data_IF_298434798098
#
_entry.id   IF_298434798098
#
_cell.length_a   1.000
_cell.length_b   1.000
_cell.length_c   1.000
_cell.angle_alpha   90.00
_cell.angle_beta   90.00
_cell.angle_gamma   90.00
#
_symmetry.space_group_name_H-M   'P 1'
#
loop_
_entity.id
_entity.type
_entity.pdbx_description
1 polymer ?
#
# COMPACT_ATOMS: atom_id res chain seq x y z
N UNK A 1 -30.24 -11.55 1.24
CA UNK A 1 -30.87 -12.57 0.37
C UNK A 1 -29.71 -13.13 -0.43
N UNK A 2 -28.88 -14.09 -0.48
CA UNK A 2 -27.26 -14.34 -1.30
C UNK A 2 -26.71 -13.19 -1.49
N UNK A 3 -25.32 -13.40 -1.15
CA UNK A 3 -24.60 -14.79 -0.63
C UNK A 3 -23.38 -14.30 0.51
N UNK A 4 -23.82 -14.92 1.40
CA UNK A 4 -23.29 -14.81 2.91
C UNK A 4 -23.97 -16.32 3.64
N UNK A 5 -23.68 -17.24 3.21
CA UNK A 5 -23.32 -18.72 3.25
C UNK A 5 -22.11 -19.89 2.74
N UNK A 6 -21.35 -19.85 2.83
CA UNK A 6 -20.65 -21.38 3.18
C UNK A 6 -19.32 -20.39 3.80
N UNK A 7 -18.91 -20.43 5.05
CA UNK A 7 -17.87 -20.53 5.69
C UNK A 7 -17.70 -21.42 7.16
N UNK A 8 -18.80 -22.05 7.63
CA UNK A 8 -19.58 -22.83 8.44
C UNK A 8 -19.63 -23.94 8.13
N UNK A 9 -18.36 -24.88 7.92
CA UNK A 9 -17.94 -26.16 7.55
C UNK A 9 -16.92 -26.42 8.22
N UNK A 10 -16.62 -26.69 9.47
CA UNK A 10 -15.84 -27.29 9.88
C UNK A 10 -14.22 -27.13 9.62
N UNK A 11 -13.23 -26.40 10.49
CA UNK A 11 -12.49 -26.07 10.70
C UNK A 11 -11.94 -27.59 11.96
N UNK A 12 -12.12 -28.79 11.58
CA UNK A 12 -11.43 -29.90 12.29
C UNK A 12 -10.61 -29.60 12.60
N UNK A 13 -9.87 -29.21 13.84
CA UNK A 13 -8.49 -29.30 13.96
C UNK A 13 -7.36 -30.88 13.32
N UNK A 14 -7.43 -30.03 12.03
CA UNK A 14 -6.50 -31.54 11.85
C UNK A 14 -5.04 -30.86 11.37
N UNK A 15 -4.43 -30.50 12.36
CA UNK A 15 -2.86 -30.15 12.17
C UNK A 15 -2.25 -29.89 13.62
N UNK A 16 -3.13 -30.72 14.33
CA UNK A 16 -2.29 -31.31 15.73
C UNK A 16 -2.06 -32.78 15.03
N UNK A 17 -0.34 -33.12 15.04
CA UNK A 17 0.20 -33.54 14.31
C UNK A 17 -0.43 -35.16 14.67
N UNK A 18 -0.49 -35.97 13.91
CA UNK A 18 -0.96 -37.61 14.24
C UNK A 18 -0.43 -38.29 15.17
N UNK A 19 -0.30 -38.15 16.32
CA UNK A 19 0.39 -39.17 17.09
C UNK A 19 -0.32 -40.50 17.13
N UNK A 20 0.22 -41.59 16.44
CA UNK A 20 0.06 -42.55 17.07
C UNK A 20 -0.04 -43.24 18.35
N UNK A 21 -1.46 -43.50 18.78
CA UNK A 21 -1.56 -43.64 20.57
C UNK A 21 -0.92 -44.78 20.53
N UNK A 22 -0.30 -45.82 19.74
CA UNK A 22 0.02 -47.35 19.79
C UNK A 22 1.96 -47.12 20.60
N UNK A 23 2.75 -45.77 19.55
CA UNK A 23 4.01 -46.18 19.90
C UNK A 23 4.90 -44.86 20.42
N UNK A 24 4.16 -43.75 20.69
CA UNK A 24 4.80 -42.43 21.86
C UNK A 24 5.73 -42.03 20.38
N UNK A 25 5.71 -42.39 19.48
CA UNK A 25 6.41 -41.24 18.31
C UNK A 25 5.69 -39.93 17.48
N UNK A 26 5.40 -38.71 18.46
CA UNK A 26 4.90 -37.95 17.51
C UNK A 26 5.70 -37.66 16.56
N UNK A 27 5.21 -37.56 14.94
CA UNK A 27 6.42 -36.56 13.99
C UNK A 27 7.03 -35.22 14.36
N UNK A 28 7.82 -34.70 15.24
CA UNK A 28 8.15 -33.24 15.82
C UNK A 28 9.32 -33.26 15.18
N UNK A 29 9.97 -34.06 15.18
CA UNK A 29 11.17 -34.37 13.98
C UNK A 29 11.04 -33.81 12.75
N UNK A 30 10.15 -34.43 11.91
CA UNK A 30 9.99 -33.66 10.17
C UNK A 30 9.65 -32.31 10.10
N UNK A 31 8.71 -31.77 10.65
CA UNK A 31 8.73 -30.54 10.69
C UNK A 31 9.34 -29.19 11.10
N UNK A 32 10.24 -29.94 12.32
CA UNK A 32 11.45 -28.71 12.65
C UNK A 32 12.51 -29.00 11.77
N UNK A 33 12.54 -30.27 10.65
CA UNK A 33 13.52 -30.12 9.71
C UNK A 33 13.51 -29.27 8.28
N UNK A 34 11.87 -29.72 8.07
CA UNK A 34 11.84 -28.67 7.54
C UNK A 34 11.80 -26.84 6.97
N UNK A 35 11.38 -26.57 8.33
CA UNK A 35 11.64 -25.23 8.88
C UNK A 35 13.06 -24.81 8.38
N UNK A 36 13.87 -25.23 9.04
CA UNK A 36 15.46 -25.24 9.49
C UNK A 36 15.79 -25.23 8.00
N UNK A 37 15.20 -26.00 6.94
CA UNK A 37 16.00 -25.45 5.46
C UNK A 37 15.53 -24.51 5.01
N UNK A 38 14.03 -24.39 5.08
CA UNK A 38 13.20 -22.79 4.76
C UNK A 38 14.15 -21.83 5.40
N UNK A 39 14.67 -21.52 6.92
CA UNK A 39 15.53 -21.13 7.26
C UNK A 39 16.45 -20.61 6.55
N UNK A 40 17.55 -21.80 6.21
CA UNK A 40 18.54 -21.43 5.91
C UNK A 40 18.71 -20.67 4.20
N UNK A 41 17.80 -21.49 3.38
CA UNK A 41 17.43 -21.07 2.15
C UNK A 41 16.62 -19.20 2.23
N UNK A 42 15.95 -19.21 3.33
CA UNK A 42 15.67 -17.44 3.26
C UNK A 42 17.03 -16.88 3.77
N UNK A 43 17.56 -16.98 4.30
CA UNK A 43 19.01 -16.50 4.81
C UNK A 43 19.76 -16.42 3.47
N UNK A 44 19.88 -17.44 3.16
CA UNK A 44 20.96 -17.10 1.76
C UNK A 44 20.56 -16.53 0.63
N UNK A 45 18.92 -16.49 0.81
CA UNK A 45 18.52 -15.58 -0.22
C UNK A 45 18.71 -13.80 0.23
N UNK A 46 18.45 -14.05 1.74
CA UNK A 46 18.62 -12.68 2.15
C UNK A 46 20.09 -11.69 1.66
N UNK A 47 21.16 -12.87 2.20
CA UNK A 47 22.37 -12.32 2.04
C UNK A 47 22.98 -12.06 0.39
N UNK A 48 22.35 -12.95 -0.83
CA UNK A 48 22.65 -12.54 -1.77
C UNK A 48 21.42 -11.14 -2.51
N UNK A 49 20.55 -10.96 -2.10
CA UNK A 49 19.95 -9.69 -2.79
C UNK A 49 19.92 -8.47 -2.34
N UNK A 50 20.78 -8.54 -0.89
CA UNK A 50 20.91 -7.55 -0.34
C UNK A 50 22.20 -7.34 -0.32
N UNK A 51 23.45 -8.12 -0.78
CA UNK A 51 24.77 -8.05 -0.72
C UNK A 51 25.07 -6.32 -1.26
N UNK A 52 24.55 -6.00 -2.55
CA UNK A 52 24.90 -4.67 -3.03
C UNK A 52 23.76 -3.92 -3.03
N UNK A 53 22.79 -3.57 -2.43
CA UNK A 53 21.56 -3.24 -2.56
C UNK A 53 21.79 -2.31 -2.11
N UNK A 54 21.29 -1.11 -1.81
CA UNK A 54 21.18 0.27 -1.60
C UNK A 54 19.41 0.83 -1.59
N UNK A 55 19.13 0.68 -0.34
CA UNK A 55 17.62 1.57 -0.29
C UNK A 55 17.91 3.20 -0.64
N UNK A 56 18.92 3.64 -0.42
CA UNK A 56 18.96 5.02 -0.43
C UNK A 56 18.56 5.76 -2.29
N UNK A 57 19.05 4.46 -3.11
CA UNK A 57 19.19 4.91 -4.64
C UNK A 57 17.87 4.31 -5.08
N UNK A 58 16.83 5.01 -6.02
CA UNK A 58 16.08 4.66 -6.94
C UNK A 58 15.78 3.41 -7.94
N UNK A 59 14.75 2.74 -8.29
CA UNK A 59 14.77 1.43 -8.81
C UNK A 59 14.96 1.78 -10.44
N UNK A 60 14.78 3.29 -10.54
CA UNK A 60 14.48 3.54 -12.11
C UNK A 60 16.06 4.67 -12.37
N UNK A 61 15.71 4.49 -13.75
CA UNK A 61 16.56 5.51 -14.49
C UNK A 61 16.07 7.22 -14.55
N UNK A 62 17.10 8.31 -14.23
CA UNK A 62 16.81 9.34 -14.53
C UNK A 62 16.85 10.00 -15.99
N UNK A 63 16.67 10.95 -16.30
CA UNK A 63 16.34 11.15 -18.00
C UNK A 63 17.75 11.80 -18.02
N UNK A 64 18.89 11.48 -17.93
CA UNK A 64 20.02 12.07 -18.48
C UNK A 64 19.73 12.05 -20.14
N UNK A 65 20.45 13.71 -20.64
CA UNK A 65 20.49 13.55 -21.70
C UNK A 65 21.19 12.55 -22.50
N UNK A 66 20.27 11.95 -23.26
CA UNK A 66 21.13 10.82 -24.29
C UNK A 66 21.57 11.61 -25.67
N UNK A 67 22.64 12.45 -25.75
CA UNK A 67 22.99 13.12 -26.62
C UNK A 67 23.16 12.00 -28.33
N UNK A 68 22.43 10.99 -28.32
CA UNK A 68 23.00 9.99 -29.15
C UNK A 68 21.51 9.96 -29.66
N UNK A 69 20.91 10.75 -30.54
CA UNK A 69 19.66 10.66 -31.43
C UNK A 69 18.56 9.67 -31.35
N UNK A 70 19.21 8.69 -30.84
CA UNK A 70 18.53 6.90 -31.46
C UNK A 70 18.25 6.06 -30.82
N UNK A 71 18.77 6.69 -29.06
CA UNK A 71 18.17 5.79 -27.51
C UNK A 71 16.56 6.19 -27.26
N UNK A 72 15.96 5.10 -27.60
CA UNK A 72 14.35 5.17 -26.48
C UNK A 72 14.47 5.56 -25.14
N UNK A 73 13.70 6.44 -25.08
CA UNK A 73 13.83 7.19 -23.53
C UNK A 73 13.07 5.54 -22.39
N UNK A 74 13.83 5.80 -21.44
CA UNK A 74 13.47 4.92 -20.07
C UNK A 74 12.14 5.29 -20.45
N UNK A 75 11.25 3.64 -19.89
CA UNK A 75 9.95 3.63 -19.53
C UNK A 75 9.64 4.59 -18.30
N UNK A 76 8.31 5.20 -18.32
CA UNK A 76 8.39 6.01 -16.65
C UNK A 76 8.10 4.62 -15.88
N UNK A 77 8.72 4.97 -14.51
CA UNK A 77 8.30 4.18 -13.15
C UNK A 77 7.07 4.49 -12.67
N UNK A 78 6.59 3.24 -12.75
CA UNK A 78 4.89 3.43 -12.13
C UNK A 78 4.99 3.04 -10.71
N UNK A 79 4.15 3.97 -9.62
CA UNK A 79 3.36 3.72 -8.33
C UNK A 79 2.12 3.32 -8.25
N UNK A 80 1.91 1.94 -7.88
CA UNK A 80 0.11 2.05 -8.03
C UNK A 80 0.17 1.73 -6.39
N UNK A 81 -1.13 2.89 -6.49
CA UNK A 81 -2.10 2.91 -5.09
C UNK A 81 -3.21 2.45 -5.34
N UNK A 82 -3.51 1.47 -4.09
CA UNK A 82 -4.99 1.13 -4.21
C UNK A 82 -5.56 1.38 -3.23
N UNK A 83 -6.51 2.29 -3.16
CA UNK A 83 -7.49 2.61 -2.03
C UNK A 83 -7.89 1.32 -1.15
N UNK A 84 -7.86 0.70 -0.23
CA UNK A 84 -7.87 -0.47 0.28
C UNK A 84 -9.18 0.35 1.77
N UNK A 85 -9.16 1.14 2.78
CA UNK A 85 -9.79 1.63 2.98
C UNK A 85 -9.34 3.29 3.13
N UNK A 86 -11.17 4.10 3.64
CA UNK A 86 -11.17 5.22 3.68
C UNK A 86 -12.43 5.64 4.77
N UNK A 87 -12.29 5.72 5.77
CA UNK A 87 -13.50 6.48 7.07
C UNK A 87 -13.22 7.78 7.26
N UNK A 88 -14.09 8.58 7.65
CA UNK A 88 -14.64 10.02 7.93
C UNK A 88 -14.12 9.97 9.88
N UNK A 89 -13.05 10.11 10.44
CA UNK A 89 -12.81 10.87 11.46
C UNK A 89 -13.75 11.65 12.47
N UNK A 90 -13.04 13.09 11.68
CA UNK A 90 -13.92 14.11 11.94
C UNK A 90 -14.08 15.21 10.69
N UNK A 91 -14.83 16.06 11.41
CA UNK A 91 -14.74 17.45 10.23
C UNK A 91 -14.55 18.67 11.61
N UNK A 92 -13.76 19.85 10.89
CA UNK A 92 -13.69 21.17 11.49
C UNK A 92 -14.13 22.10 10.14
N UNK A 93 -15.42 22.97 10.20
CA UNK A 93 -15.58 23.58 9.39
C UNK A 93 -15.25 24.73 9.56
N UNK A 94 -14.44 25.74 11.17
CA UNK A 94 -14.08 26.41 11.12
C UNK A 94 -12.29 26.66 10.99
N UNK A 95 -12.03 25.26 11.04
CA UNK A 95 -10.87 25.51 10.72
C UNK A 95 -10.27 24.56 9.11
N UNK A 96 -11.66 24.39 8.33
CA UNK A 96 -11.87 23.97 7.09
C UNK A 96 -10.68 22.49 6.96
N UNK A 97 -10.84 21.65 7.96
CA UNK A 97 -9.83 20.36 8.34
C UNK A 97 -11.10 19.45 8.11
N UNK A 98 -10.70 18.25 7.90
CA UNK A 98 -11.01 16.70 7.47
C UNK A 98 -10.15 15.87 7.84
N UNK A 99 -10.06 15.10 8.81
CA UNK A 99 -10.16 13.84 9.16
C UNK A 99 -10.43 12.95 8.55
N UNK A 100 -9.43 11.63 8.16
CA UNK A 100 -10.10 10.51 7.60
C UNK A 100 -8.87 9.25 8.00
N UNK A 101 -8.97 7.49 8.38
CA UNK A 101 -8.33 6.86 8.10
C UNK A 101 -8.51 6.88 6.97
N UNK A 102 -7.21 6.59 6.38
CA UNK A 102 -6.57 6.54 5.09
C UNK A 102 -5.87 5.44 4.72
N UNK A 103 -6.36 4.27 4.22
CA UNK A 103 -5.19 3.11 4.04
C UNK A 103 -5.03 2.66 2.65
N UNK A 104 -4.45 2.42 2.19
CA UNK A 104 -3.70 1.87 0.49
C UNK A 104 -2.92 0.94 0.45
N UNK A 105 -2.82 0.32 -0.43
CA UNK A 105 -1.83 -0.55 -0.82
C UNK A 105 -0.65 -0.06 -1.71
N UNK A 106 0.18 -0.08 -1.52
CA UNK A 106 1.60 0.91 -2.28
C UNK A 106 1.88 -0.07 -3.03
N UNK A 107 2.24 -0.29 -4.67
CA UNK A 107 3.36 -1.45 -4.77
C UNK A 107 4.19 -0.45 -6.15
N UNK A 108 5.17 -1.07 -6.47
CA UNK A 108 5.82 -0.90 -7.47
C UNK A 108 6.79 -2.27 -7.82
N UNK A 109 7.92 -1.99 -8.69
CA UNK A 109 8.85 -3.00 -9.31
C UNK A 109 10.02 -2.62 -9.19
N UNK A 110 11.05 -3.03 -8.30
CA UNK A 110 12.51 -3.29 -8.12
C UNK A 110 13.22 -4.27 -8.88
N UNK A 111 13.64 -4.13 -10.13
CA UNK A 111 14.28 -4.86 -10.44
C UNK A 111 15.22 -5.67 -9.64
N UNK A 112 15.82 -4.68 -8.71
CA UNK A 112 17.21 -5.60 -8.09
C UNK A 112 17.02 -6.68 -7.13
N UNK A 113 15.46 -6.69 -7.22
CA UNK A 113 14.64 -7.45 -5.44
C UNK A 113 14.24 -8.87 -6.39
N UNK A 114 15.04 -9.18 -7.36
CA UNK A 114 14.36 -10.26 -8.54
C UNK A 114 14.99 -11.45 -7.95
N UNK A 115 14.30 -12.61 -7.72
CA UNK A 115 15.36 -13.89 -7.72
C UNK A 115 14.74 -15.21 -8.59
N UNK A 116 15.29 -16.39 -8.44
CA UNK A 116 14.51 -17.37 -9.17
C UNK A 116 14.06 -18.03 -7.63
N UNK A 117 12.79 -18.65 -7.75
CA UNK A 117 12.89 -19.06 -6.78
C UNK A 117 13.20 -20.60 -6.59
N UNK A 118 13.47 -21.64 -7.83
CA UNK A 118 14.32 -22.63 -8.06
C UNK A 118 15.48 -23.26 -7.38
N UNK A 119 16.58 -21.47 -7.29
CA UNK A 119 17.73 -21.80 -6.37
C UNK A 119 17.28 -21.23 -5.03
N UNK A 120 16.25 -21.47 -4.47
CA UNK A 120 16.24 -20.76 -2.89
C UNK A 120 14.92 -21.57 -2.06
N UNK A 121 14.89 -23.21 -2.82
CA UNK A 121 13.85 -23.81 -2.06
C UNK A 121 12.82 -23.66 -2.52
N UNK A 122 11.89 -22.91 -3.63
CA UNK A 122 10.66 -22.30 -4.18
C UNK A 122 10.38 -21.32 -3.63
N UNK A 123 11.16 -20.57 -2.52
CA UNK A 123 10.32 -19.37 -1.93
C UNK A 123 9.93 -17.98 -3.32
N UNK A 124 9.13 -18.12 -3.36
CA UNK A 124 8.23 -17.28 -4.54
C UNK A 124 7.69 -15.61 -4.03
N UNK A 125 7.91 -15.42 -2.91
CA UNK A 125 8.02 -14.03 -2.02
C UNK A 125 8.23 -13.85 -0.50
N UNK A 126 8.76 -13.06 0.21
CA UNK A 126 9.25 -12.69 1.23
C UNK A 126 8.95 -11.27 1.91
N UNK A 127 8.88 -11.28 3.33
CA UNK A 127 8.39 -10.18 4.40
C UNK A 127 9.44 -9.33 4.49
N UNK A 128 10.20 -8.12 4.62
CA UNK A 128 10.85 -7.50 5.51
C UNK A 128 10.31 -5.77 5.64
N UNK A 129 11.26 -5.21 6.41
CA UNK A 129 11.42 -4.38 7.00
C UNK A 129 11.44 -2.82 6.09
N UNK A 130 10.75 -2.26 5.89
CA UNK A 130 10.88 -0.57 5.20
C UNK A 130 11.88 -0.29 4.85
N UNK A 131 12.54 -0.26 6.00
CA UNK A 131 13.41 0.57 6.41
C UNK A 131 15.11 0.43 5.68
N UNK A 132 14.25 -1.42 5.41
CA UNK A 132 15.48 -2.27 4.37
C UNK A 132 15.38 -2.31 2.75
N UNK A 133 15.01 -1.85 2.46
CA UNK A 133 14.60 -1.16 0.66
C UNK A 133 14.09 0.08 0.40
N UNK A 134 14.01 1.08 -1.05
CA UNK A 134 13.58 1.33 -1.46
C UNK A 134 12.18 1.47 -1.23
N UNK A 135 11.94 2.83 -0.85
CA UNK A 135 10.35 2.90 -0.44
C UNK A 135 9.81 4.46 -1.71
N UNK A 136 9.01 4.34 -2.27
CA UNK A 136 8.34 5.97 -3.37
C UNK A 136 8.44 6.85 -2.22
N UNK A 137 8.90 7.93 -2.77
CA UNK A 137 8.49 9.06 -1.73
C UNK A 137 6.97 9.59 -2.10
N UNK A 138 6.11 9.05 -1.73
CA UNK A 138 4.86 9.57 -1.73
C UNK A 138 4.16 10.34 -0.40
N UNK A 139 4.07 11.47 -0.81
CA UNK A 139 3.34 12.38 0.15
C UNK A 139 1.99 13.06 -0.18
N UNK A 140 1.23 13.12 0.78
CA UNK A 140 -0.53 13.94 0.82
C UNK A 140 -0.17 15.35 0.44
N UNK A 141 -1.00 15.65 -0.33
CA UNK A 141 -0.79 17.49 -0.72
C UNK A 141 -2.44 18.17 0.58
N UNK A 142 -1.82 19.48 0.07
CA UNK A 142 -2.92 20.21 1.46
C UNK A 142 -2.80 19.29 2.84
N UNK A 143 -2.41 18.97 2.97
CA UNK A 143 -2.09 18.04 4.19
C UNK A 143 -1.69 19.04 5.83
N UNK A 144 -2.48 18.78 6.61
CA UNK A 144 -2.33 19.10 7.97
C UNK A 144 -1.79 18.63 8.78
N UNK A 145 -2.12 17.14 8.93
CA UNK A 145 -1.49 16.09 9.47
C UNK A 145 -1.22 14.59 9.08
N UNK A 146 -0.24 13.88 9.26
CA UNK A 146 -0.25 12.41 8.88
C UNK A 146 0.41 11.76 9.85
N UNK A 147 -0.28 11.36 10.18
CA UNK A 147 0.02 9.94 11.05
C UNK A 147 -0.09 8.25 11.07
N UNK A 148 1.06 7.52 10.39
CA UNK A 148 1.18 6.67 10.59
C UNK A 148 1.05 5.90 11.38
N UNK A 149 0.06 5.06 11.97
CA UNK A 149 0.09 4.50 12.70
C UNK A 149 0.96 3.26 13.22
N UNK A 150 1.16 2.71 12.39
CA UNK A 150 2.34 1.54 12.61
C UNK A 150 3.28 1.79 13.41
N UNK A 151 3.74 1.00 13.83
CA UNK A 151 5.08 0.78 14.77
C UNK A 151 6.00 0.07 14.34
N UNK A 152 7.78 0.32 14.46
CA UNK A 152 8.48 -0.28 13.68
C UNK A 152 8.33 -1.47 13.29
N UNK A 153 7.91 -2.63 13.64
CA UNK A 153 8.01 -3.91 12.94
C UNK A 153 6.81 -3.74 12.14
N UNK A 154 5.78 -3.20 12.49
CA UNK A 154 4.30 -3.28 11.23
C UNK A 154 4.78 -2.68 10.57
N UNK A 155 6.13 -2.00 9.88
CA UNK A 155 6.09 -1.53 8.95
C UNK A 155 7.28 -2.46 7.74
N UNK A 156 6.03 -3.24 7.01
CA UNK A 156 6.71 -4.17 6.46
C UNK A 156 6.56 -4.22 5.09
N UNK A 157 7.48 -5.10 3.89
CA UNK A 157 6.87 -4.81 2.27
C UNK A 157 6.79 -6.19 2.18
N UNK A 158 6.07 -6.61 1.88
CA UNK A 158 6.09 -7.85 0.92
C UNK A 158 7.04 -7.69 -0.43
N UNK A 159 7.90 -8.68 -1.05
CA UNK A 159 8.60 -8.98 -2.31
C UNK A 159 8.30 -9.97 -2.93
N UNK A 160 7.88 -9.87 -4.51
CA UNK A 160 7.59 -11.20 -5.01
C UNK A 160 8.94 -11.25 -5.93
N UNK A 161 9.54 -12.75 -5.62
CA UNK A 161 10.20 -13.01 -6.93
C UNK A 161 10.75 -12.13 -7.91
N UNK A 162 9.57 -11.78 -8.73
CA UNK A 162 9.72 -11.40 -10.07
C UNK A 162 10.45 -9.49 -9.57
N UNK A 163 10.34 -9.37 -8.61
CA UNK A 163 10.33 -7.98 -8.32
C UNK A 163 9.78 -7.02 -7.66
N UNK A 164 8.38 -7.86 -7.92
CA UNK A 164 7.40 -6.90 -7.58
C UNK A 164 7.02 -6.80 -6.07
N UNK A 165 7.51 -5.25 -5.70
CA UNK A 165 7.09 -4.83 -4.31
C UNK A 165 5.67 -4.05 -3.61
N UNK A 166 5.45 -4.66 -2.30
CA UNK A 166 3.87 -4.14 -1.75
C UNK A 166 4.22 -3.71 -0.36
N UNK A 167 3.14 -2.72 0.23
CA UNK A 167 3.54 -2.15 1.80
C UNK A 167 1.82 -1.87 1.68
N UNK A 168 1.50 -2.25 2.94
CA UNK A 168 0.02 -1.34 3.39
C UNK A 168 0.25 -0.26 3.98
N UNK A 169 -0.18 0.94 3.48
CA UNK A 169 -0.06 2.09 4.61
C UNK A 169 -1.65 2.11 5.72
N UNK A 170 -0.85 2.20 6.53
CA UNK A 170 -2.14 2.71 7.32
C UNK A 170 -2.14 4.21 7.64
N UNK A 171 -3.03 5.11 7.44
CA UNK A 171 -2.70 6.45 8.05
C UNK A 171 -3.41 7.09 8.43
N UNK A 172 -3.71 8.32 9.59
CA UNK A 172 -4.96 8.86 9.65
C UNK A 172 -3.84 10.38 9.17
N UNK A 173 -5.05 10.90 8.08
CA UNK A 173 -5.10 12.22 7.64
C UNK A 173 -5.62 13.02 7.71
N UNK A 174 -5.27 14.34 8.10
CA UNK A 174 -5.95 15.43 7.70
C UNK A 174 -5.64 16.43 6.73
N UNK A 175 -6.61 16.70 6.07
CA UNK A 175 -6.48 17.45 4.86
C UNK A 175 -7.14 19.04 5.27
N UNK A 176 -6.77 20.02 4.56
CA UNK A 176 -7.34 20.79 4.43
C UNK A 176 -8.30 21.00 3.03
N UNK A 177 -9.55 21.87 3.76
CA UNK A 177 -10.76 21.32 2.51
C UNK A 177 -11.43 22.47 2.62
N UNK A 178 -11.66 23.45 1.41
CA UNK A 178 -12.56 24.24 1.26
C UNK A 178 -14.11 24.14 1.67
N UNK A 179 -14.71 24.45 2.46
CA UNK A 179 -16.24 24.04 3.15
C UNK A 179 -16.87 25.41 2.48
N UNK A 180 -18.18 25.16 1.91
CA UNK A 180 -19.27 26.13 1.83
C UNK A 180 -20.34 26.17 2.52
N UNK A 181 -20.45 26.72 3.72
CA UNK A 181 -21.44 26.41 4.64
C UNK A 181 -23.11 26.79 4.27
N UNK A 182 -23.11 27.50 3.53
CA UNK A 182 -24.07 28.28 2.90
C UNK A 182 -25.90 27.67 3.64
N UNK A 183 -25.54 26.60 3.22
CA UNK A 183 -26.93 25.92 3.75
C UNK A 183 -27.14 25.13 5.21
N UNK A 184 -25.76 25.20 6.41
CA UNK A 184 -26.19 24.57 7.54
C UNK A 184 -27.59 25.03 7.89
N UNK A 185 -27.71 24.14 8.99
CA UNK A 185 -27.13 22.64 9.00
C UNK A 185 -27.18 21.45 8.19
N UNK A 186 -28.34 21.62 6.97
CA UNK A 186 -27.84 20.57 5.67
C UNK A 186 -26.94 21.16 4.80
N UNK A 187 -25.81 21.08 4.82
CA UNK A 187 -24.97 21.27 3.88
C UNK A 187 -24.31 20.28 3.63
N UNK A 188 -23.71 19.58 1.78
CA UNK A 188 -22.84 18.73 1.70
C UNK A 188 -21.31 19.65 1.52
N UNK A 189 -20.29 18.84 1.85
CA UNK A 189 -18.76 19.11 1.69
C UNK A 189 -18.23 17.84 0.56
N UNK A 190 -17.30 18.79 -0.31
CA UNK A 190 -16.25 17.40 -1.25
C UNK A 190 -14.81 17.84 -0.96
N UNK A 191 -14.17 17.16 -0.04
CA UNK A 191 -12.85 17.31 0.58
C UNK A 191 -12.17 15.74 -0.32
N UNK A 192 -11.09 16.46 -0.49
CA UNK A 192 -9.88 15.25 -1.52
C UNK A 192 -8.48 15.05 -0.54
N UNK A 193 -8.72 14.01 -0.50
CA UNK A 193 -6.72 13.51 0.34
C UNK A 193 -6.52 12.96 -1.38
N UNK A 194 -5.29 13.57 -1.48
CA UNK A 194 -4.65 13.94 -2.55
C UNK A 194 -3.24 13.61 -2.67
N UNK A 195 -2.51 12.23 -3.25
CA UNK A 195 -0.65 11.89 -3.36
C UNK A 195 -0.87 12.62 -4.25
N UNK A 196 0.84 12.81 -3.91
CA UNK A 196 1.70 13.26 -4.85
C UNK A 196 3.34 12.80 -4.77
N UNK A 197 4.11 12.71 -5.51
CA UNK A 197 5.84 12.75 -5.42
C UNK A 197 6.09 14.36 -6.27
N UNK A 198 7.00 14.94 -4.76
CA UNK A 198 7.84 16.17 -4.60
C UNK A 198 9.19 15.99 -5.43
N UNK A 199 9.90 15.11 -5.91
CA UNK A 199 11.28 14.83 -6.34
C UNK A 199 11.42 14.18 -7.41
N UNK A 200 10.41 13.95 -8.16
CA UNK A 200 10.70 12.81 -9.62
C UNK A 200 9.93 13.65 -10.40
N UNK A 201 10.56 13.82 -11.90
CA UNK A 201 10.01 14.62 -13.00
C UNK A 201 9.13 13.73 -13.77
N UNK A 202 7.43 14.32 -13.91
CA UNK A 202 6.83 13.87 -14.75
C UNK A 202 6.94 12.37 -15.79
N UNK A 203 8.06 12.98 -16.40
CA UNK A 203 8.64 11.87 -17.67
C UNK A 203 9.82 10.79 -16.93
N UNK A 204 9.93 10.71 -15.81
CA UNK A 204 10.44 9.37 -14.99
C UNK A 204 9.97 8.70 -14.12
N UNK A 205 8.52 8.88 -13.70
CA UNK A 205 7.60 8.65 -12.04
C UNK A 205 6.28 8.83 -12.37
N UNK A 206 5.41 8.05 -12.04
CA UNK A 206 3.83 8.25 -12.31
C UNK A 206 3.23 8.00 -11.10
N UNK A 207 2.20 8.11 -10.33
CA UNK A 207 1.25 7.49 -9.50
C UNK A 207 0.26 7.12 -10.54
N UNK A 208 -0.07 6.16 -10.24
CA UNK A 208 -1.64 5.32 -10.94
C UNK A 208 -2.35 5.14 -9.55
N UNK A 209 -3.50 5.18 -9.80
CA UNK A 209 -4.53 4.85 -8.45
C UNK A 209 -5.56 4.04 -8.98
N UNK A 210 -6.25 3.18 -8.32
CA UNK A 210 -6.97 2.58 -8.33
C UNK A 210 -7.50 2.10 -6.89
N UNK A 211 -8.97 1.83 -7.43
CA UNK A 211 -10.24 1.35 -6.47
C UNK A 211 -10.75 0.06 -6.21
N UNK A 212 -10.23 -0.39 -5.03
CA UNK A 212 -11.17 -1.68 -5.13
C UNK A 212 -12.74 -1.77 -4.25
N UNK A 213 -13.22 -3.13 -3.89
CA UNK A 213 -14.50 -2.51 -3.23
C UNK A 213 -14.06 -2.17 -1.73
N UNK A 214 -14.41 -1.53 -1.53
CA UNK A 214 -13.93 -0.87 0.19
C UNK A 214 -14.59 -2.25 1.21
N UNK A 215 -13.89 -2.57 2.29
CA UNK A 215 -14.33 -3.44 3.33
C UNK A 215 -15.74 -3.47 4.14
N UNK A 216 -16.08 -2.53 3.97
CA UNK A 216 -17.53 -1.80 4.66
C UNK A 216 -18.36 -0.95 3.85
N UNK A 217 -19.41 -0.85 3.73
CA UNK A 217 -20.55 -0.08 2.84
C UNK A 217 -20.30 1.23 3.46
N UNK A 218 -21.03 1.64 2.44
CA UNK A 218 -20.56 3.25 2.66
C UNK A 218 -21.09 3.95 3.56
N UNK A 219 -22.49 4.04 4.12
CA UNK A 219 -23.32 3.95 5.37
C UNK A 219 -22.35 3.76 6.62
N UNK A 220 -21.41 2.76 6.79
CA UNK A 220 -20.56 2.73 7.90
C UNK A 220 -19.09 3.29 8.02
N UNK A 221 -18.69 4.29 6.89
CA UNK A 221 -17.70 4.99 6.38
C UNK A 221 -17.67 6.63 7.31
N UNK A 222 -18.88 6.71 7.46
CA UNK A 222 -19.19 8.11 7.81
C UNK A 222 -18.80 8.44 9.66
N UNK A 223 -19.18 8.91 10.34
CA UNK A 223 -19.28 9.36 11.93
C UNK A 223 -20.45 9.48 12.39
N UNK A 224 -20.73 9.89 13.78
CA UNK A 224 -21.94 10.25 14.33
C UNK A 224 -22.65 11.45 13.84
N UNK A 225 -21.89 12.16 13.08
CA UNK A 225 -22.74 13.53 12.43
C UNK A 225 -22.95 13.54 11.20
N UNK A 226 -21.64 13.04 10.29
CA UNK A 226 -21.24 12.88 8.96
C UNK A 226 -21.68 12.12 8.19
N UNK A 227 -22.23 11.84 7.49
CA UNK A 227 -22.74 10.14 5.89
C UNK A 227 -21.72 10.58 5.26
N UNK A 228 -21.34 9.24 4.72
CA UNK A 228 -20.75 9.42 3.33
C UNK A 228 -21.46 8.87 2.34
N UNK A 229 -21.70 9.44 1.94
CA UNK A 229 -22.63 9.33 0.41
C UNK A 229 -21.58 8.77 -0.83
N UNK A 230 -20.54 8.92 -1.37
CA UNK A 230 -19.95 8.50 -2.41
C UNK A 230 -18.37 8.77 -2.07
N UNK A 231 -17.17 7.69 -2.57
CA UNK A 231 -16.37 7.96 -3.02
C UNK A 231 -15.46 7.71 -4.28
N UNK A 232 -14.91 8.81 -4.71
CA UNK A 232 -14.53 8.61 -6.23
C UNK A 232 -13.55 8.85 -6.46
N UNK A 233 -12.40 8.51 -7.57
CA UNK A 233 -11.40 9.07 -8.06
C UNK A 233 -11.39 10.29 -9.20
N UNK A 234 -10.41 11.05 -8.89
CA UNK A 234 -10.28 12.28 -9.92
C UNK A 234 -8.55 11.95 -10.30
N UNK A 235 -8.43 11.87 -11.43
CA UNK A 235 -7.31 12.68 -12.54
C UNK A 235 -7.42 14.27 -12.62
N UNK A 236 -6.37 14.68 -12.24
CA UNK A 236 -6.40 16.11 -11.86
C UNK A 236 -4.52 16.34 -12.54
N UNK A 237 -5.04 16.71 -14.35
CA UNK A 237 -3.42 17.53 -15.09
C UNK A 237 -2.69 18.34 -13.96
N UNK A 238 -1.96 18.50 -13.32
CA UNK A 238 -1.17 20.17 -13.10
C UNK A 238 -0.22 20.51 -14.05
N UNK A 239 -0.63 21.28 -14.63
CA UNK A 239 0.06 22.45 -15.99
C UNK A 239 1.57 22.98 -14.98
N UNK A 240 2.43 22.03 -14.29
CA UNK A 240 3.49 23.17 -14.53
C UNK A 240 4.84 21.99 -15.16
N UNK A 241 5.96 22.62 -15.71
CA UNK A 241 7.00 21.63 -16.23
C UNK A 241 8.22 20.44 -15.02
N UNK A 242 7.52 20.66 -13.53
CA UNK A 242 7.75 20.29 -12.46
C UNK A 242 6.40 18.83 -12.17
N UNK A 243 7.17 17.94 -12.20
CA UNK A 243 6.29 16.36 -12.50
C UNK A 243 5.12 16.51 -11.12
N UNK A 244 3.89 17.59 -10.85
CA UNK A 244 3.06 17.53 -9.79
C UNK A 244 1.83 16.63 -10.71
N UNK A 245 1.80 15.28 -10.36
CA UNK A 245 0.20 14.38 -10.27
C UNK A 245 -0.10 14.25 -9.22
N UNK A 246 -1.70 14.52 -9.14
CA UNK A 246 -2.56 14.57 -8.31
C UNK A 246 -3.82 13.15 -8.11
N UNK A 247 -3.71 12.25 -7.86
CA UNK A 247 -4.52 11.75 -7.20
C UNK A 247 -5.57 11.72 -6.23
N UNK A 248 -6.99 12.21 -6.79
CA UNK A 248 -7.81 12.71 -5.66
C UNK A 248 -8.41 11.64 -5.43
N UNK A 249 -8.53 11.67 -3.91
CA UNK A 249 -9.44 10.52 -3.38
C UNK A 249 -10.40 11.32 -2.75
N UNK A 250 -11.84 11.59 -2.95
CA UNK A 250 -12.83 12.68 -2.45
C UNK A 250 -13.98 11.88 -1.79
N UNK A 251 -14.13 12.21 -0.52
CA UNK A 251 -15.40 11.93 -0.07
C UNK A 251 -16.00 12.89 1.15
N UNK A 252 -17.26 13.21 0.89
CA UNK A 252 -18.24 13.95 2.49
C UNK A 252 -19.39 14.34 1.62
N UNK A 253 -20.58 14.56 1.95
CA UNK A 253 -21.62 14.74 3.07
C UNK A 253 -23.07 14.70 3.07
N UNK A 254 -24.04 13.84 3.32
CA UNK A 254 -25.01 14.27 4.50
C UNK A 254 -25.56 13.23 4.53
N UNK A 255 -26.22 13.62 6.45
CA UNK A 255 -26.96 12.39 7.03
C UNK A 255 -27.74 11.12 6.63
#
# INVERSE_FOLDING_TARGET
MLAALLLSTLVRSQDLGDCDALNDTCTTGQTNQLHDEFLKQRIKLQEVIFREYTPAIPPFYTLYSLNNGNESLPSMFTVNIELSMLKLVSVSEPEEKVTVIFDYLMTWQDIRLRWNPAQYGGIEYIYIGLSSIWVPPVATVDAHDVVDYRQGEQKVAFINYNGSVGTYMATVTSVVCAMDIYKFPLDEQTCSVSLMDHLFRNAEYQITTSMTYLPRPLSMLGNGEWEMKRIWRREENITDDDGVFVTNIACLTTR
#
